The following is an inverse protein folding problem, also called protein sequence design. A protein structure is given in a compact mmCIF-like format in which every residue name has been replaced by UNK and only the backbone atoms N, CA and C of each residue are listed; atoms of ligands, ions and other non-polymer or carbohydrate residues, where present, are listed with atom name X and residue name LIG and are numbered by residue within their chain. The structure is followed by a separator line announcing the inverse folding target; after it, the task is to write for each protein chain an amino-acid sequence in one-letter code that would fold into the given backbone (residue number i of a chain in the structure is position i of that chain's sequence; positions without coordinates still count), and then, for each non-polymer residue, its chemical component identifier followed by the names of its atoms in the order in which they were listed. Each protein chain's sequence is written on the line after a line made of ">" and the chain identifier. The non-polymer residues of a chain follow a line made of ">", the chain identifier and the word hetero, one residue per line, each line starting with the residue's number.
data_IF_249578981322
#
_entry.id   IF_249578981322
#
_cell.length_a   1.000
_cell.length_b   1.000
_cell.length_c   1.000
_cell.angle_alpha   90.00
_cell.angle_beta   90.00
_cell.angle_gamma   90.00
#
_symmetry.space_group_name_H-M   'P 1'
#
loop_
_entity.id
_entity.type
_entity.pdbx_description
1 polymer ?
#
# COMPACT_ATOMS: atom_id res chain seq x y z
N UNK A 1 -50.94 -39.61 10.24
CA UNK A 1 -49.47 -39.46 11.73
C UNK A 1 -48.08 -39.48 10.91
N UNK A 2 -47.93 -38.15 9.16
CA UNK A 2 -47.15 -38.38 8.66
C UNK A 2 -46.52 -37.33 7.90
N UNK A 3 -46.32 -35.85 8.75
CA UNK A 3 -45.98 -34.52 8.33
C UNK A 3 -44.97 -33.82 9.19
N UNK A 4 -44.65 -34.18 9.93
CA UNK A 4 -44.02 -33.30 11.21
C UNK A 4 -42.80 -33.59 11.47
N UNK A 5 -41.87 -34.56 10.90
CA UNK A 5 -40.50 -34.82 10.90
C UNK A 5 -39.91 -34.35 9.89
N UNK A 6 -40.58 -33.76 8.57
CA UNK A 6 -39.65 -33.10 7.71
C UNK A 6 -39.04 -31.88 7.86
N UNK A 7 -39.53 -30.98 8.37
CA UNK A 7 -39.30 -29.60 8.92
C UNK A 7 -38.35 -29.37 9.94
N UNK A 8 -38.02 -30.47 11.14
CA UNK A 8 -37.03 -30.22 11.72
C UNK A 8 -35.90 -31.16 11.20
N UNK A 9 -35.54 -32.17 10.40
CA UNK A 9 -34.44 -31.64 9.70
C UNK A 9 -33.60 -30.74 8.96
N UNK A 10 -34.60 -30.10 8.00
CA UNK A 10 -34.12 -29.30 7.28
C UNK A 10 -33.61 -28.10 7.94
N UNK A 11 -34.56 -27.77 9.70
CA UNK A 11 -34.10 -26.90 10.23
C UNK A 11 -32.67 -27.10 10.72
N UNK A 12 -32.29 -28.41 10.94
CA UNK A 12 -30.93 -28.61 11.66
C UNK A 12 -30.25 -28.69 10.83
N UNK A 13 -30.37 -29.29 9.48
CA UNK A 13 -28.95 -29.34 8.43
C UNK A 13 -28.86 -27.58 8.00
N UNK A 14 -30.08 -26.62 7.67
CA UNK A 14 -29.47 -25.28 7.93
C UNK A 14 -28.98 -25.00 9.04
N UNK A 15 -29.13 -24.91 10.11
CA UNK A 15 -28.47 -24.66 11.25
C UNK A 15 -27.01 -25.22 11.71
N UNK A 16 -26.65 -26.23 10.83
CA UNK A 16 -25.45 -26.94 11.05
C UNK A 16 -24.21 -26.34 10.16
N UNK A 17 -25.10 -26.07 8.51
CA UNK A 17 -24.49 -25.45 7.65
C UNK A 17 -23.86 -23.75 8.60
N UNK A 18 -24.91 -23.32 8.34
CA UNK A 18 -24.44 -21.62 9.25
C UNK A 18 -23.47 -22.11 10.17
N UNK A 19 -23.62 -22.69 11.28
CA UNK A 19 -22.44 -22.59 11.99
C UNK A 19 -21.49 -23.07 11.42
N UNK A 20 -21.46 -24.10 10.30
CA UNK A 20 -19.79 -24.78 10.26
C UNK A 20 -18.85 -23.18 9.55
N UNK A 21 -19.87 -22.39 8.29
CA UNK A 21 -19.50 -21.58 7.97
C UNK A 21 -19.23 -20.66 9.17
N UNK A 22 -19.93 -19.95 9.44
CA UNK A 22 -19.21 -18.71 10.70
C UNK A 22 -18.08 -19.16 11.13
N UNK A 23 -18.07 -20.90 11.78
CA UNK A 23 -16.82 -21.06 12.74
C UNK A 23 -15.63 -20.97 11.42
N UNK A 24 -15.73 -21.70 10.54
CA UNK A 24 -14.65 -21.69 9.00
C UNK A 24 -14.45 -20.10 9.29
N UNK A 25 -15.03 -18.98 8.74
CA UNK A 25 -15.02 -17.59 8.69
C UNK A 25 -13.75 -17.31 9.64
N UNK A 26 -14.23 -18.00 10.98
CA UNK A 26 -14.01 -17.22 11.92
C UNK A 26 -12.66 -17.52 12.40
N UNK A 27 -12.49 -18.81 11.88
CA UNK A 27 -10.64 -19.45 11.83
C UNK A 27 -9.69 -18.81 10.73
N UNK A 28 -10.38 -18.52 9.88
CA UNK A 28 -9.67 -17.90 8.83
C UNK A 28 -9.20 -16.40 9.03
N UNK A 29 -9.87 -15.33 9.95
CA UNK A 29 -10.24 -14.58 10.25
C UNK A 29 -8.99 -14.94 11.00
N UNK A 30 -8.82 -14.92 11.96
CA UNK A 30 -7.90 -15.45 13.05
C UNK A 30 -6.34 -15.63 12.34
N UNK A 31 -6.47 -16.96 11.64
CA UNK A 31 -5.16 -16.69 11.19
C UNK A 31 -4.72 -15.88 10.65
N UNK A 32 -5.53 -15.61 9.38
CA UNK A 32 -5.09 -13.60 8.76
C UNK A 32 -4.65 -12.87 9.74
N UNK A 33 -5.10 -12.85 11.02
CA UNK A 33 -5.00 -11.52 11.84
C UNK A 33 -3.50 -12.13 12.95
N UNK A 34 -2.91 -13.40 13.10
CA UNK A 34 -1.78 -13.71 13.36
C UNK A 34 -0.88 -14.28 12.22
N UNK A 35 -1.16 -13.90 11.46
CA UNK A 35 -0.26 -14.32 10.09
C UNK A 35 0.93 -13.15 10.52
N UNK A 36 2.63 -13.96 9.97
CA UNK A 36 3.65 -12.92 10.15
C UNK A 36 4.00 -12.68 8.63
N UNK A 37 4.89 -11.81 8.41
CA UNK A 37 5.42 -11.54 7.32
C UNK A 37 6.11 -12.80 6.37
N UNK A 38 5.61 -13.08 5.50
CA UNK A 38 6.66 -14.70 4.88
C UNK A 38 8.13 -13.45 4.42
N UNK A 39 8.81 -14.59 4.63
CA UNK A 39 10.43 -14.14 4.30
C UNK A 39 10.67 -13.87 2.91
N UNK A 40 9.78 -13.66 1.83
CA UNK A 40 9.79 -13.05 0.40
C UNK A 40 9.76 -12.09 0.09
N UNK A 41 10.07 -11.42 1.66
CA UNK A 41 10.49 -9.82 1.30
C UNK A 41 11.16 -9.06 2.50
N UNK A 42 11.74 -8.02 2.23
CA UNK A 42 12.03 -7.29 3.47
C UNK A 42 11.42 -7.29 4.42
N UNK A 43 10.28 -6.70 4.65
CA UNK A 43 9.84 -7.45 6.10
C UNK A 43 9.86 -8.89 6.58
N UNK A 44 10.57 -9.75 6.07
CA UNK A 44 10.71 -11.08 6.86
C UNK A 44 12.34 -10.87 6.96
N UNK A 45 12.78 -9.91 6.97
CA UNK A 45 14.71 -10.47 7.19
C UNK A 45 14.59 -10.00 8.72
N UNK A 46 15.91 -10.68 9.07
CA UNK A 46 15.98 -10.76 10.51
C UNK A 46 15.10 -11.02 11.54
N UNK A 47 14.67 -10.42 12.22
CA UNK A 47 13.51 -10.72 13.25
C UNK A 47 12.27 -10.98 12.82
N UNK A 48 12.24 -10.69 11.30
CA UNK A 48 11.18 -10.48 10.46
C UNK A 48 9.76 -9.73 10.97
N UNK A 49 9.00 -9.52 10.42
CA UNK A 49 7.14 -8.80 10.91
C UNK A 49 6.62 -9.48 11.51
N UNK A 50 6.20 -9.35 12.97
CA UNK A 50 4.82 -10.30 13.75
C UNK A 50 3.74 -9.67 13.92
N UNK A 51 3.62 -8.17 13.68
CA UNK A 51 2.58 -7.87 14.48
C UNK A 51 2.35 -7.50 15.57
N UNK A 52 1.02 -7.98 15.51
CA UNK A 52 -0.04 -8.14 16.81
C UNK A 52 -0.08 -9.57 17.21
N UNK A 53 0.67 -10.69 15.88
CA UNK A 53 0.26 -12.02 16.19
C UNK A 53 0.74 -12.83 17.56
N UNK A 54 1.24 -12.35 18.85
CA UNK A 54 1.35 -12.55 19.95
C UNK A 54 0.59 -12.06 21.26
N UNK A 55 -0.50 -11.25 20.87
CA UNK A 55 -1.81 -9.80 21.51
C UNK A 55 -2.47 -11.42 22.21
N UNK A 56 -2.67 -10.90 23.52
CA UNK A 56 -3.51 -11.80 24.42
C UNK A 56 -4.99 -11.24 23.98
N UNK A 57 -6.14 -12.21 24.68
CA UNK A 57 -7.21 -11.77 24.34
C UNK A 57 -7.57 -10.52 24.75
N UNK A 58 -7.01 -9.67 25.91
CA UNK A 58 -7.43 -8.49 26.06
C UNK A 58 -6.92 -7.51 25.66
N UNK A 59 -6.00 -7.85 24.32
CA UNK A 59 -5.65 -6.99 23.01
C UNK A 59 -5.86 -7.25 22.11
N UNK A 60 -7.44 -8.18 21.46
CA UNK A 60 -7.56 -8.00 20.56
C UNK A 60 -9.09 -7.39 20.43
N UNK A 61 -9.08 -6.16 19.37
CA UNK A 61 -10.27 -5.41 19.31
C UNK A 61 -11.10 -5.28 18.61
N UNK A 62 -12.16 -4.95 18.28
CA UNK A 62 -13.10 -4.47 17.11
C UNK A 62 -13.45 -3.50 17.08
N UNK A 63 -13.48 -2.69 16.19
CA UNK A 63 -13.66 -1.35 15.74
C UNK A 63 -14.47 -1.03 14.87
N UNK A 64 -15.48 0.00 14.94
CA UNK A 64 -16.52 -0.24 13.93
C UNK A 64 -16.56 1.95 13.72
N UNK A 65 -15.83 2.59 14.36
CA UNK A 65 -15.95 4.31 14.42
C UNK A 65 -14.45 4.26 14.97
N UNK A 66 -14.24 5.96 14.29
CA UNK A 66 -13.51 6.78 14.96
C UNK A 66 -12.60 6.15 16.24
N UNK A 67 -13.53 7.01 17.48
CA UNK A 67 -13.29 6.68 18.52
C UNK A 67 -12.91 5.23 18.94
N UNK A 68 -13.78 4.04 18.37
CA UNK A 68 -13.37 3.00 19.37
C UNK A 68 -11.56 2.70 18.60
N UNK A 69 -11.71 3.28 17.18
CA UNK A 69 -10.19 3.18 16.63
C UNK A 69 -9.14 3.68 17.26
N UNK A 70 -8.74 4.66 17.51
CA UNK A 70 -8.16 5.93 18.59
C UNK A 70 -7.97 5.21 19.63
N UNK A 71 -9.18 4.77 20.54
CA UNK A 71 -8.74 3.80 22.21
C UNK A 71 -8.28 2.67 21.84
N UNK A 72 -8.49 1.97 20.60
CA UNK A 72 -7.98 0.81 20.77
C UNK A 72 -6.34 0.82 19.90
N UNK A 73 -6.08 1.99 19.67
CA UNK A 73 -4.65 1.94 19.17
C UNK A 73 -3.85 3.00 20.60
N UNK A 74 -4.31 3.34 21.77
CA UNK A 74 -3.58 4.01 22.83
C UNK A 74 -3.70 2.63 23.53
N UNK A 75 -4.82 2.20 24.32
CA UNK A 75 -4.92 0.68 24.80
C UNK A 75 -3.30 0.08 25.09
N UNK A 76 -3.06 -0.62 26.19
CA UNK A 76 -1.82 -1.78 26.06
C UNK A 76 -0.49 -1.07 25.42
N UNK A 77 -0.59 0.08 25.40
CA UNK A 77 0.84 1.07 24.89
C UNK A 77 1.41 0.33 23.53
N UNK A 78 2.84 -0.08 23.57
CA UNK A 78 3.41 -1.20 22.51
C UNK A 78 2.82 -2.43 23.07
N UNK A 79 2.17 -2.94 24.24
CA UNK A 79 2.22 -4.47 24.07
C UNK A 79 1.29 -4.59 22.44
N UNK A 80 1.70 -6.21 21.98
CA UNK A 80 1.17 -6.61 21.42
C UNK A 80 -0.48 -7.03 20.78
N UNK A 81 -0.69 -5.73 20.05
CA UNK A 81 -2.34 -5.89 19.54
C UNK A 81 -2.86 -5.91 18.12
N UNK A 82 -3.95 -6.94 18.35
CA UNK A 82 -4.73 -7.11 17.11
C UNK A 82 -6.08 -5.97 16.77
N UNK A 83 -6.25 -5.15 15.89
CA UNK A 83 -6.99 -4.43 15.69
C UNK A 83 -8.10 -4.72 14.44
N UNK A 84 -9.06 -5.48 14.78
CA UNK A 84 -9.95 -5.68 13.54
C UNK A 84 -11.21 -4.27 13.24
N UNK A 85 -11.13 -4.02 12.03
CA UNK A 85 -12.22 -2.95 11.52
C UNK A 85 -13.07 -3.72 10.74
N UNK A 86 -14.29 -3.31 11.09
CA UNK A 86 -15.79 -3.65 10.85
C UNK A 86 -16.23 -2.56 10.16
N UNK A 87 -16.56 -2.83 8.59
CA UNK A 87 -16.82 -1.78 8.06
C UNK A 87 -16.30 -0.89 7.89
N UNK A 88 -17.07 0.60 7.45
CA UNK A 88 -16.23 1.50 7.29
C UNK A 88 -16.10 2.35 8.24
N UNK A 89 -14.86 3.18 8.77
CA UNK A 89 -14.08 4.11 9.78
C UNK A 89 -14.15 5.15 8.54
N UNK A 90 -15.34 6.38 8.89
CA UNK A 90 -14.98 7.71 8.61
C UNK A 90 -14.06 8.28 9.69
N UNK A 91 -12.99 8.73 9.17
CA UNK A 91 -12.20 9.83 10.25
C UNK A 91 -12.36 11.13 10.67
N UNK A 92 -13.25 12.02 9.69
CA UNK A 92 -14.14 12.89 9.73
C UNK A 92 -15.03 12.95 10.80
N UNK A 93 -15.54 11.29 11.50
CA UNK A 93 -16.68 11.30 12.45
C UNK A 93 -17.96 12.05 12.27
N UNK A 94 -18.23 12.46 10.44
CA UNK A 94 -19.54 13.03 9.99
C UNK A 94 -19.06 14.25 10.03
N UNK A 95 -18.51 15.21 10.86
CA UNK A 95 -17.50 16.43 11.05
C UNK A 95 -16.51 17.20 9.97
N UNK A 96 -16.91 17.41 8.92
CA UNK A 96 -15.70 17.90 7.63
C UNK A 96 -14.37 18.70 8.70
N UNK A 97 -13.37 18.47 8.17
CA UNK A 97 -11.88 19.04 8.85
C UNK A 97 -12.40 20.79 8.23
N UNK A 98 -12.35 21.48 8.90
CA UNK A 98 -11.61 23.27 8.96
C UNK A 98 -11.07 23.65 8.41
N UNK A 99 -9.32 22.98 8.63
CA UNK A 99 -7.94 23.73 8.73
C UNK A 99 -7.28 22.14 8.60
N UNK A 100 -5.58 22.71 8.14
CA UNK A 100 -4.62 21.61 8.09
C UNK A 100 -4.42 21.30 9.70
N UNK A 101 -4.78 22.26 10.47
CA UNK A 101 -4.51 21.62 12.11
C UNK A 101 -5.54 20.87 12.64
N UNK A 102 -7.20 20.79 12.26
CA UNK A 102 -7.84 20.35 11.96
C UNK A 102 -7.70 18.72 12.06
N UNK A 103 -7.44 19.01 10.59
CA UNK A 103 -7.39 17.76 9.54
C UNK A 103 -5.93 16.82 10.49
N UNK A 104 -5.28 17.35 10.66
CA UNK A 104 -3.97 16.58 11.63
C UNK A 104 -4.70 16.18 12.69
N UNK A 105 -4.95 17.09 13.60
CA UNK A 105 -5.82 16.46 14.81
C UNK A 105 -6.30 15.08 15.09
N UNK A 106 -7.78 15.52 13.66
CA UNK A 106 -8.61 14.28 13.91
C UNK A 106 -8.03 13.17 12.74
N UNK A 107 -7.37 13.62 11.56
CA UNK A 107 -7.80 12.79 10.49
C UNK A 107 -6.31 11.68 10.72
N UNK A 108 -5.16 12.14 11.67
CA UNK A 108 -3.58 11.16 11.74
C UNK A 108 -4.42 9.87 12.71
N UNK A 109 -3.99 8.74 11.92
CA UNK A 109 -3.93 7.09 13.09
C UNK A 109 -2.89 6.87 12.79
N UNK A 110 -2.39 7.09 14.47
CA UNK A 110 -0.84 6.87 14.98
C UNK A 110 -0.35 5.42 15.35
N UNK A 111 -0.18 4.42 14.56
CA UNK A 111 -0.13 3.14 14.75
C UNK A 111 0.75 2.70 15.79
N UNK A 112 1.01 2.25 16.39
CA UNK A 112 1.69 1.74 17.60
C UNK A 112 2.85 0.34 17.19
N UNK A 113 3.88 0.41 18.12
CA UNK A 113 4.78 -1.21 17.22
C UNK A 113 4.05 -2.14 17.61
N UNK A 114 4.32 -3.55 17.87
CA UNK A 114 3.93 -4.60 17.51
C UNK A 114 2.49 -5.02 17.47
N UNK A 115 2.01 -3.81 16.13
CA UNK A 115 0.69 -4.02 16.09
C UNK A 115 0.00 -4.59 14.73
N UNK A 116 -1.19 -5.77 14.50
CA UNK A 116 -1.91 -5.94 13.20
C UNK A 116 -3.11 -4.80 13.16
N UNK A 117 -3.00 -4.16 12.05
CA UNK A 117 -4.35 -3.77 12.05
C UNK A 117 -4.80 -4.37 10.98
N UNK A 118 -5.91 -5.03 10.55
CA UNK A 118 -6.84 -5.99 9.73
C UNK A 118 -8.25 -5.92 9.64
N UNK A 119 -8.98 -5.91 8.14
CA UNK A 119 -10.17 -5.63 7.73
C UNK A 119 -10.36 -7.13 8.29
N UNK A 120 -11.78 -6.92 8.71
CA UNK A 120 -12.68 -8.42 8.59
C UNK A 120 -13.54 -8.98 7.67
N UNK A 121 -13.58 -7.55 6.76
CA UNK A 121 -14.42 -8.43 5.33
C UNK A 121 -14.09 -7.42 4.02
N UNK A 122 -13.90 -7.57 2.67
CA UNK A 122 -13.81 -6.68 1.75
C UNK A 122 -14.44 -5.66 1.74
N UNK A 123 -15.32 -5.51 2.77
CA UNK A 123 -15.96 -4.17 2.88
C UNK A 123 -15.54 -3.41 4.24
N UNK A 124 -14.14 -3.87 4.77
CA UNK A 124 -13.64 -3.22 5.89
C UNK A 124 -12.72 -1.73 5.17
N UNK A 125 -13.15 -0.61 5.75
CA UNK A 125 -12.49 0.77 4.55
C UNK A 125 -12.32 2.18 6.18
N UNK A 126 -11.30 2.19 5.47
CA UNK A 126 -10.62 3.93 6.16
C UNK A 126 -11.06 5.04 5.11
N UNK A 127 -11.62 5.81 5.30
CA UNK A 127 -11.54 7.54 4.67
C UNK A 127 -11.38 8.29 5.77
N UNK A 128 -11.02 9.29 4.98
CA UNK A 128 -10.33 10.68 5.62
C UNK A 128 -9.53 10.83 6.59
N UNK A 129 -8.63 9.50 6.34
CA UNK A 129 -7.38 9.38 7.60
C UNK A 129 -6.19 9.07 6.82
N UNK A 130 -5.01 9.64 7.43
CA UNK A 130 -3.85 9.47 7.29
C UNK A 130 -3.24 8.45 8.37
N UNK A 131 -2.84 7.26 8.11
CA UNK A 131 -2.36 5.89 8.72
C UNK A 131 -1.07 6.43 9.20
N UNK A 132 -0.19 6.51 10.01
CA UNK A 132 0.97 7.30 10.47
C UNK A 132 2.03 6.34 11.32
N UNK A 133 2.89 5.48 10.56
CA UNK A 133 4.16 4.93 11.55
C UNK A 133 5.42 5.58 11.62
N UNK A 134 5.30 6.66 12.99
CA UNK A 134 6.85 6.93 13.18
C UNK A 134 7.14 6.68 14.94
N UNK A 135 8.61 6.52 14.14
CA UNK A 135 9.44 5.54 14.95
C UNK A 135 8.91 4.28 16.00
N UNK A 136 8.13 3.73 15.14
CA UNK A 136 7.65 2.35 15.59
C UNK A 136 7.94 1.25 14.96
N UNK A 137 8.27 0.30 15.57
CA UNK A 137 8.67 -1.05 14.62
C UNK A 137 7.61 -2.34 14.70
N UNK A 138 7.67 -3.66 13.66
CA UNK A 138 7.11 -4.53 14.02
C UNK A 138 5.41 -4.29 13.36
N UNK A 139 4.92 -3.66 12.68
CA UNK A 139 3.87 -3.58 12.10
C UNK A 139 2.90 -4.35 10.84
N UNK A 140 1.86 -4.74 10.92
CA UNK A 140 1.20 -5.23 9.96
C UNK A 140 0.12 -4.81 9.58
N UNK A 141 -0.28 -4.31 8.13
CA UNK A 141 -1.70 -3.63 8.05
C UNK A 141 -2.00 -4.43 7.01
N UNK A 142 -3.00 -5.14 7.15
CA UNK A 142 -4.08 -6.08 5.83
C UNK A 142 -5.78 -6.01 5.83
N UNK A 143 -5.69 -6.33 4.63
CA UNK A 143 -7.30 -6.54 4.16
C UNK A 143 -7.95 -5.54 4.40
N UNK A 144 -7.37 -3.94 3.66
CA UNK A 144 -8.28 -2.96 4.20
C UNK A 144 -8.64 -2.58 2.78
N UNK A 145 -9.43 -1.09 2.53
CA UNK A 145 -9.79 -0.36 1.39
C UNK A 145 -9.09 1.16 2.38
N UNK A 146 -8.25 1.30 2.09
CA UNK A 146 -7.57 2.90 2.15
C UNK A 146 -8.06 4.14 0.96
N UNK A 147 -8.81 4.83 1.37
CA UNK A 147 -9.31 5.99 0.66
C UNK A 147 -8.40 7.03 1.03
N UNK A 148 -7.70 7.84 0.08
CA UNK A 148 -6.76 9.02 0.12
C UNK A 148 -7.20 10.04 0.54
N UNK A 149 -6.70 10.53 1.82
CA UNK A 149 -7.49 11.73 2.31
C UNK A 149 -7.43 12.94 1.47
N UNK A 150 -8.67 14.01 1.36
CA UNK A 150 -8.36 14.96 0.56
C UNK A 150 -8.06 15.93 1.69
N UNK A 151 -7.37 17.01 1.08
CA UNK A 151 -6.66 17.91 1.88
C UNK A 151 -7.23 19.32 1.70
N UNK A 152 -7.59 19.33 3.02
CA UNK A 152 -8.70 20.44 3.03
C UNK A 152 -7.72 21.82 2.97
N UNK A 153 -6.20 22.13 3.01
CA UNK A 153 -5.43 23.37 2.83
C UNK A 153 -4.23 22.91 2.15
N UNK A 154 -3.93 22.37 1.11
CA UNK A 154 -2.76 22.36 0.42
C UNK A 154 -2.38 24.22 0.65
N UNK A 155 -0.69 23.40 0.79
CA UNK A 155 -0.31 24.53 0.45
C UNK A 155 0.34 25.24 -1.02
N UNK A 156 0.99 26.04 -0.86
CA UNK A 156 1.65 26.68 -2.34
C UNK A 156 2.97 26.92 -2.08
N UNK A 157 3.68 25.96 -3.17
CA UNK A 157 5.38 25.68 -3.45
C UNK A 157 5.71 26.50 -4.78
N UNK A 158 6.59 27.57 -4.25
CA UNK A 158 7.22 28.09 -5.71
C UNK A 158 8.10 27.42 -6.45
N UNK A 159 7.30 27.25 -7.66
CA UNK A 159 8.01 26.09 -8.59
C UNK A 159 7.36 24.95 -8.52
N UNK A 160 6.75 24.38 -7.99
CA UNK A 160 5.70 23.14 -7.60
C UNK A 160 4.24 22.95 -7.56
N UNK A 161 3.41 24.33 -7.21
CA UNK A 161 2.09 24.84 -7.30
C UNK A 161 1.94 24.58 -5.57
N UNK A 162 0.19 23.92 -5.92
CA UNK A 162 -0.29 23.33 -4.66
C UNK A 162 -0.21 22.25 -4.43
N UNK A 163 -0.08 21.82 -3.38
CA UNK A 163 0.76 20.42 -2.54
C UNK A 163 -0.07 19.94 -1.55
N UNK A 164 -0.75 18.57 -1.41
CA UNK A 164 -1.13 18.26 -0.39
C UNK A 164 0.38 17.76 0.53
N UNK A 165 -0.68 17.26 1.57
CA UNK A 165 0.19 17.00 2.84
C UNK A 165 -0.01 15.57 3.23
N UNK A 166 -1.22 15.06 2.75
CA UNK A 166 -1.86 13.97 3.45
C UNK A 166 -1.45 12.50 2.90
N UNK A 167 -0.88 11.51 3.38
CA UNK A 167 -0.33 10.46 2.32
C UNK A 167 -1.77 9.29 3.09
N UNK A 168 -2.11 8.31 2.45
CA UNK A 168 -2.86 6.90 2.99
C UNK A 168 -1.90 6.38 4.09
N UNK A 169 -0.62 5.97 3.75
CA UNK A 169 -0.07 5.71 4.79
C UNK A 169 1.74 6.35 4.30
N UNK A 170 1.81 6.64 5.76
CA UNK A 170 3.28 7.28 5.99
C UNK A 170 4.14 7.10 7.02
N UNK A 171 5.11 6.35 6.21
CA UNK A 171 6.04 5.29 7.48
C UNK A 171 7.14 6.17 7.92
N UNK A 172 7.66 6.48 8.95
CA UNK A 172 9.03 7.83 9.46
C UNK A 172 8.97 7.12 10.19
N UNK A 173 10.71 6.94 10.07
CA UNK A 173 11.69 6.19 10.87
C UNK A 173 11.38 5.05 11.46
N UNK A 174 10.60 4.30 11.02
CA UNK A 174 10.17 3.20 11.38
C UNK A 174 10.87 1.50 10.70
N UNK A 175 10.60 0.54 11.15
CA UNK A 175 11.17 -0.79 10.65
C UNK A 175 10.17 -1.65 10.51
N UNK A 176 10.31 -2.84 9.43
CA UNK A 176 9.32 -4.15 9.80
C UNK A 176 7.85 -3.63 9.90
N UNK A 177 7.81 -3.54 8.69
CA UNK A 177 6.60 -3.06 8.16
C UNK A 177 5.39 -3.85 6.75
N UNK A 178 4.86 -4.55 6.94
CA UNK A 178 4.11 -5.95 6.38
C UNK A 178 2.85 -5.27 5.78
N UNK A 179 2.98 -4.32 4.74
CA UNK A 179 1.30 -4.00 4.19
C UNK A 179 1.00 -5.10 3.07
N UNK A 180 -0.19 -5.87 3.27
CA UNK A 180 -0.21 -6.26 2.43
C UNK A 180 -2.55 -7.07 2.28
N UNK A 181 -2.46 -7.48 1.33
CA UNK A 181 -3.88 -7.14 0.64
C UNK A 181 -4.42 -5.94 1.18
N UNK A 182 -4.20 -5.26 0.94
CA UNK A 182 -4.83 -3.50 0.86
C UNK A 182 -4.97 -3.20 -0.58
N UNK A 183 -6.10 -2.18 -0.53
CA UNK A 183 -6.47 -1.57 -1.98
C UNK A 183 -6.59 -0.05 -1.47
N UNK A 184 -6.16 0.45 -1.91
CA UNK A 184 -5.64 2.59 -2.03
C UNK A 184 -6.56 2.75 -3.57
N UNK A 185 -6.94 4.24 -3.13
CA UNK A 185 -7.82 4.50 -4.23
C UNK A 185 -8.15 6.04 -3.67
N UNK A 186 -8.05 7.01 -4.75
CA UNK A 186 -8.71 8.58 -4.07
C UNK A 186 -10.33 8.48 -4.34
N UNK A 187 -10.52 7.32 -4.75
CA UNK A 187 -12.38 6.94 -4.09
C UNK A 187 -13.27 7.60 -5.34
N UNK A 188 -14.09 8.30 -4.62
CA UNK A 188 -14.70 9.22 -5.82
C UNK A 188 -14.51 10.39 -6.22
N UNK A 189 -13.56 11.34 -5.16
CA UNK A 189 -13.07 12.76 -5.77
C UNK A 189 -11.70 12.19 -6.60
N UNK A 190 -11.72 12.29 -7.62
CA UNK A 190 -10.48 11.82 -8.10
C UNK A 190 -9.92 13.66 -9.04
N UNK A 191 -8.76 13.69 -9.62
CA UNK A 191 -7.60 14.34 -9.97
C UNK A 191 -8.74 15.06 -11.20
N UNK A 192 -9.79 15.34 -11.83
CA UNK A 192 -9.89 16.28 -12.63
C UNK A 192 -11.23 16.69 -11.90
N UNK A 193 -11.58 16.28 -10.54
CA UNK A 193 -12.64 17.32 -9.59
C UNK A 193 -11.56 18.64 -9.04
N UNK A 194 -10.39 18.83 -8.70
CA UNK A 194 -9.51 19.93 -8.58
C UNK A 194 -10.17 20.81 -9.01
N UNK A 195 -10.35 21.93 -8.21
CA UNK A 195 -10.44 23.11 -8.43
C UNK A 195 -9.16 24.23 -9.05
N UNK A 196 -9.19 25.23 -9.60
CA UNK A 196 -7.90 26.31 -9.94
C UNK A 196 -8.33 27.19 -8.50
N UNK A 197 -6.87 27.36 -8.83
CA UNK A 197 -6.49 28.48 -7.28
C UNK A 197 -5.56 29.23 -7.80
N UNK A 198 -5.55 30.27 -7.54
CA UNK A 198 -4.58 31.44 -8.74
C UNK A 198 -3.83 30.57 -9.41
N UNK A 199 -4.85 30.42 -10.89
CA UNK A 199 -4.45 29.83 -12.24
C UNK A 199 -3.76 28.78 -11.89
N UNK A 200 -3.55 27.64 -10.90
CA UNK A 200 -2.53 26.75 -11.09
C UNK A 200 -4.07 25.55 -10.43
N UNK A 201 -3.89 23.99 -10.63
CA UNK A 201 -4.65 23.22 -10.11
C UNK A 201 -4.44 22.96 -8.73
N UNK A 202 -5.31 22.99 -8.11
CA UNK A 202 -5.46 23.44 -6.44
C UNK A 202 -5.14 21.15 -6.30
N UNK A 203 -4.10 21.09 -6.25
CA UNK A 203 -3.80 19.45 -5.69
C UNK A 203 -4.42 19.43 -4.21
N UNK A 204 -4.85 18.31 -3.88
CA UNK A 204 -5.82 17.79 -2.99
C UNK A 204 -5.29 16.49 -2.45
N UNK A 205 -4.63 15.42 -3.21
CA UNK A 205 -3.83 14.61 -2.96
C UNK A 205 -2.90 14.54 -2.76
N UNK A 206 -2.05 14.28 -1.68
CA UNK A 206 -0.66 13.61 -1.78
C UNK A 206 0.06 12.34 -2.27
N UNK A 207 0.63 11.77 -1.49
CA UNK A 207 0.88 9.94 -2.11
C UNK A 207 -0.05 9.10 -1.10
N UNK A 208 -0.08 8.14 -1.62
CA UNK A 208 -0.69 6.68 -1.32
C UNK A 208 0.07 5.78 -0.07
N UNK A 209 1.53 5.77 -0.36
CA UNK A 209 2.53 5.00 0.44
C UNK A 209 3.97 5.16 0.45
N UNK A 210 3.93 6.30 1.30
CA UNK A 210 5.68 6.73 1.55
C UNK A 210 6.27 6.18 2.29
N UNK A 211 7.65 6.23 2.52
CA UNK A 211 8.75 5.41 3.64
C UNK A 211 9.97 6.63 3.34
N UNK A 212 9.97 7.10 4.75
CA UNK A 212 11.03 8.23 4.69
C UNK A 212 11.74 8.23 5.91
N UNK A 213 13.21 8.95 6.15
CA UNK A 213 13.65 9.32 7.60
C UNK A 213 14.38 8.00 8.06
N UNK A 214 14.87 7.38 6.85
CA UNK A 214 15.71 5.90 7.20
C UNK A 214 15.04 4.85 8.48
N UNK A 215 13.69 4.59 7.82
CA UNK A 215 13.08 3.77 7.65
C UNK A 215 13.47 2.57 7.09
N UNK A 216 12.57 1.46 7.40
CA UNK A 216 13.13 0.12 7.11
C UNK A 216 12.69 -1.02 6.59
N UNK A 217 13.06 -2.10 6.75
CA UNK A 217 12.61 -3.59 6.18
C UNK A 217 11.12 -3.35 6.26
N UNK A 218 10.74 -2.47 4.61
CA UNK A 218 9.45 -2.48 4.52
C UNK A 218 8.57 -3.52 3.10
N UNK A 219 7.65 -3.90 2.95
CA UNK A 219 7.07 -4.93 2.09
C UNK A 219 5.87 -5.01 2.20
N UNK A 220 5.37 -4.65 0.57
CA UNK A 220 4.04 -4.41 -0.02
C UNK A 220 3.94 -5.59 -0.74
N UNK A 221 2.49 -6.37 -0.12
CA UNK A 221 2.15 -7.39 -1.48
C UNK A 221 1.04 -7.66 -1.39
N UNK A 222 0.51 -7.89 -2.74
CA UNK A 222 -0.91 -8.30 -3.14
C UNK A 222 -1.63 -7.41 -3.25
N UNK A 223 -1.64 -6.26 -2.99
CA UNK A 223 -2.35 -4.87 -2.72
C UNK A 223 -2.61 -4.19 -4.39
N UNK A 224 -3.58 -3.79 -3.98
CA UNK A 224 -4.03 -2.79 -5.24
C UNK A 224 -3.64 -1.17 -4.61
N UNK A 225 -3.14 -0.25 -6.32
CA UNK A 225 -2.96 0.80 -5.85
C UNK A 225 -3.65 1.75 -7.60
N UNK A 226 -4.69 2.16 -7.73
CA UNK A 226 -5.69 2.16 -8.47
C UNK A 226 -6.11 3.87 -8.27
N UNK A 227 -6.32 4.46 -9.65
CA UNK A 227 -6.87 5.33 -9.87
C UNK A 227 -5.89 6.52 -8.73
N UNK A 228 -4.73 6.98 -9.50
CA UNK A 228 -4.09 8.26 -8.23
C UNK A 228 -2.76 8.78 -9.06
N UNK A 229 -1.96 9.66 -8.42
CA UNK A 229 -1.20 11.02 -9.32
C UNK A 229 0.43 9.71 -8.86
N UNK A 230 0.61 10.47 -7.58
CA UNK A 230 1.79 10.56 -6.76
C UNK A 230 1.86 8.72 -5.76
N UNK A 231 2.14 7.95 -6.47
CA UNK A 231 1.61 6.70 -5.96
C UNK A 231 2.71 6.38 -4.27
N UNK A 232 3.96 6.19 -4.65
CA UNK A 232 4.87 6.03 -3.83
C UNK A 232 5.65 6.54 -3.96
N UNK A 233 6.49 7.17 -2.67
CA UNK A 233 7.84 8.00 -2.61
C UNK A 233 8.36 7.44 -1.18
N UNK A 234 9.46 7.00 -1.81
CA UNK A 234 11.12 6.76 -1.10
C UNK A 234 11.90 7.13 -0.96
N UNK A 235 11.69 7.81 0.23
CA UNK A 235 13.20 8.66 0.65
C UNK A 235 12.71 10.29 -0.01
N UNK A 236 12.31 11.03 0.71
CA UNK A 236 11.64 12.17 0.88
C UNK A 236 12.48 13.63 0.08
N UNK A 237 13.80 13.62 0.10
CA UNK A 237 14.29 14.60 -0.09
C UNK A 237 16.04 14.29 -0.45
N UNK A 238 16.95 14.91 -1.52
CA UNK A 238 17.47 14.71 -2.02
C UNK A 238 18.64 15.20 -1.00
N UNK A 239 18.20 16.14 0.41
CA UNK A 239 19.70 16.27 1.11
C UNK A 239 19.82 15.83 2.25
N UNK A 240 18.75 13.99 2.14
CA UNK A 240 18.61 12.76 3.38
C UNK A 240 19.53 12.27 3.30
N UNK A 241 20.71 12.73 3.18
CA UNK A 241 21.72 11.20 3.06
C UNK A 241 22.03 10.72 4.44
N UNK A 242 22.26 11.41 5.04
CA UNK A 242 23.01 10.99 5.92
C UNK A 242 22.03 10.27 7.11
N UNK A 243 20.34 10.22 6.83
CA UNK A 243 19.55 9.23 7.69
C UNK A 243 19.22 8.38 6.74
N UNK A 244 18.77 8.59 5.21
CA UNK A 244 18.35 7.38 3.99
C UNK A 244 19.77 6.46 4.12
N UNK A 245 20.95 6.50 3.54
CA UNK A 245 21.95 5.89 3.20
C UNK A 245 22.07 4.68 3.48
N UNK A 246 21.75 3.78 3.02
CA UNK A 246 21.87 2.08 3.94
C UNK A 246 20.54 2.04 4.38
N UNK A 247 19.69 2.82 4.18
CA UNK A 247 18.39 2.21 4.83
C UNK A 247 17.09 2.45 3.49
N UNK A 248 15.69 2.19 4.11
CA UNK A 248 14.98 2.50 3.00
C UNK A 248 14.77 1.27 1.53
N UNK A 249 14.95 -0.09 2.84
CA UNK A 249 14.96 -1.53 2.03
C UNK A 249 13.47 -1.67 1.75
N UNK A 250 13.18 -1.71 0.60
CA UNK A 250 11.84 -1.96 0.18
C UNK A 250 11.22 -2.93 -1.00
N UNK A 251 10.65 -3.78 -0.63
CA UNK A 251 10.19 -4.86 -1.47
C UNK A 251 8.46 -4.79 -2.12
N UNK A 252 8.24 -4.74 -3.00
CA UNK A 252 6.77 -5.05 -3.55
C UNK A 252 6.60 -6.01 -4.50
N UNK A 253 5.66 -6.73 -3.97
CA UNK A 253 5.60 -7.78 -5.02
C UNK A 253 4.17 -8.40 -5.29
N UNK A 254 3.92 -9.30 -6.52
CA UNK A 254 2.34 -9.17 -6.54
C UNK A 254 1.20 -8.52 -6.62
N UNK A 255 1.79 -6.83 -6.17
CA UNK A 255 0.97 -5.67 -6.38
C UNK A 255 0.11 -5.48 -7.83
N UNK A 256 -0.92 -4.72 -7.86
CA UNK A 256 -1.51 -4.31 -8.96
C UNK A 256 -1.39 -3.11 -8.82
N UNK A 257 -1.06 -2.23 -9.85
CA UNK A 257 -0.73 -0.98 -9.94
C UNK A 257 -1.70 -0.42 -11.47
N UNK A 258 -2.96 0.39 -11.41
CA UNK A 258 -3.65 0.69 -12.23
C UNK A 258 -4.07 1.60 -12.34
N UNK A 259 -4.22 2.53 -13.46
CA UNK A 259 -4.60 4.06 -13.56
C UNK A 259 -3.86 4.74 -12.54
N UNK A 260 -2.34 4.48 -12.56
CA UNK A 260 -1.41 5.72 -11.65
C UNK A 260 -0.73 6.51 -12.58
N UNK A 261 -0.94 7.40 -12.25
CA UNK A 261 0.12 8.55 -13.21
C UNK A 261 1.82 7.80 -13.18
N UNK A 262 2.28 7.77 -11.96
CA UNK A 262 3.54 7.72 -11.78
C UNK A 262 4.17 7.35 -10.50
N UNK A 263 5.50 7.28 -10.22
CA UNK A 263 5.50 6.94 -9.07
C UNK A 263 5.45 5.67 -8.62
N UNK A 264 5.56 4.72 -9.03
CA UNK A 264 5.13 3.27 -8.19
C UNK A 264 6.24 2.16 -7.95
N UNK A 265 7.58 2.68 -7.53
CA UNK A 265 7.95 4.12 -6.75
C UNK A 265 8.95 4.67 -7.38
N UNK A 266 8.87 6.07 -6.39
CA UNK A 266 9.84 6.95 -6.56
C UNK A 266 11.10 6.61 -5.82
N UNK A 267 12.35 6.46 -5.71
CA UNK A 267 12.86 6.21 -4.48
C UNK A 267 14.66 6.88 -4.71
N UNK A 268 14.76 7.46 -4.09
CA UNK A 268 16.42 7.81 -3.43
C UNK A 268 16.65 6.98 -2.23
N UNK A 269 18.06 7.03 -2.44
CA UNK A 269 18.82 6.01 -1.41
C UNK A 269 18.67 5.08 -1.25
N UNK A 270 17.47 4.77 -1.40
CA UNK A 270 16.80 3.51 -1.08
C UNK A 270 17.23 1.99 -2.11
N UNK A 271 16.86 0.68 -1.29
CA UNK A 271 16.85 -0.59 -2.49
C UNK A 271 15.41 -0.84 -2.44
N UNK A 272 15.16 -1.19 -3.51
CA UNK A 272 13.51 -1.39 -4.02
C UNK A 272 14.08 -2.95 -4.95
N UNK A 273 12.74 -3.53 -4.37
CA UNK A 273 12.89 -4.87 -5.40
C UNK A 273 11.31 -4.89 -5.38
N UNK A 274 11.36 -4.92 -6.85
CA UNK A 274 9.85 -4.91 -7.40
C UNK A 274 9.52 -6.14 -8.12
N UNK A 275 8.89 -7.28 -7.58
CA UNK A 275 8.78 -8.22 -8.88
C UNK A 275 7.59 -9.04 -8.58
N UNK A 276 7.12 -9.46 -10.30
CA UNK A 276 6.23 -9.95 -10.06
C UNK A 276 4.59 -9.13 -9.85
N UNK A 277 4.72 -8.15 -10.19
CA UNK A 277 3.46 -6.58 -9.79
C UNK A 277 2.99 -6.53 -11.52
N UNK A 278 1.98 -5.97 -11.41
CA UNK A 278 1.22 -5.49 -12.81
C UNK A 278 0.88 -4.46 -12.84
N UNK A 279 1.50 -3.65 -13.93
CA UNK A 279 1.45 -2.01 -14.29
C UNK A 279 0.43 -1.36 -15.41
N UNK A 280 -1.08 -1.58 -15.12
CA UNK A 280 -1.90 -1.19 -16.28
C UNK A 280 -2.37 0.15 -16.02
N UNK A 281 -2.35 0.93 -17.23
CA UNK A 281 -2.29 1.92 -17.57
C UNK A 281 -2.45 2.64 -19.03
N UNK A 282 -3.02 3.86 -19.27
CA UNK A 282 -2.44 4.15 -20.49
C UNK A 282 -2.42 5.73 -20.68
N UNK A 283 -1.06 5.91 -21.61
CA UNK A 283 -0.77 7.60 -21.76
C UNK A 283 -1.56 8.64 -22.44
N UNK A 284 -3.17 7.96 -22.60
CA UNK A 284 -3.92 9.25 -23.24
C UNK A 284 -4.98 9.02 -22.36
N UNK A 285 -4.83 8.22 -21.33
CA UNK A 285 -6.40 8.54 -20.53
C UNK A 285 -6.63 10.29 -20.03
N UNK A 286 -8.05 10.76 -19.76
CA UNK A 286 -8.34 12.17 -19.73
C UNK A 286 -8.10 12.04 -17.92
N UNK A 287 -8.24 11.01 -17.34
CA UNK A 287 -7.55 11.39 -15.50
C UNK A 287 -6.79 10.21 -15.50
N UNK A 288 -5.43 10.69 -14.82
CA UNK A 288 -4.34 9.46 -14.63
C UNK A 288 -3.79 8.86 -15.68
N UNK A 289 -3.32 9.88 -16.43
CA UNK A 289 -2.85 9.90 -17.75
C UNK A 289 -0.93 9.24 -16.94
N UNK A 290 -0.45 7.91 -17.72
CA UNK A 290 0.80 7.37 -17.50
C UNK A 290 1.63 8.20 -17.93
N UNK A 291 2.92 8.34 -16.83
CA UNK A 291 4.04 8.98 -16.85
C UNK A 291 4.94 7.87 -17.05
N UNK A 292 5.51 7.24 -16.16
CA UNK A 292 6.25 6.02 -15.51
C UNK A 292 6.18 5.48 -14.25
N UNK A 293 6.30 3.69 -14.22
CA UNK A 293 6.08 3.63 -13.11
C UNK A 293 7.12 3.55 -12.31
N UNK A 294 8.45 3.67 -12.61
CA UNK A 294 9.79 3.61 -11.45
C UNK A 294 10.41 5.02 -11.95
N UNK A 295 10.80 5.43 -10.92
CA UNK A 295 11.64 6.93 -10.80
C UNK A 295 12.67 6.74 -9.67
N UNK A 296 13.95 6.83 -10.79
CA UNK A 296 15.72 6.53 -9.66
C UNK A 296 16.01 7.77 -9.56
N UNK A 297 15.44 8.20 -8.03
CA UNK A 297 16.44 9.21 -7.75
C UNK A 297 17.64 9.04 -7.47
N UNK A 298 18.09 10.35 -6.54
CA UNK A 298 19.96 10.78 -5.57
C UNK A 298 19.85 9.36 -5.42
N UNK A 299 20.78 8.63 -5.93
CA UNK A 299 21.33 7.17 -4.98
C UNK A 299 20.31 5.82 -5.04
N UNK A 300 19.47 6.25 -5.69
CA UNK A 300 18.46 4.63 -5.67
C UNK A 300 18.61 4.15 -6.18
N UNK A 301 17.93 2.79 -6.38
CA UNK A 301 18.22 1.78 -6.77
C UNK A 301 17.26 1.02 -7.05
N UNK A 302 17.09 0.08 -7.84
CA UNK A 302 15.69 -0.67 -8.56
C UNK A 302 16.06 -1.68 -9.02
N UNK A 303 15.42 -3.13 -8.41
CA UNK A 303 15.74 -4.03 -9.25
C UNK A 303 14.44 -4.66 -9.51
N UNK A 304 14.01 -5.03 -10.82
CA UNK A 304 12.83 -5.53 -11.05
C UNK A 304 12.72 -6.72 -12.08
N UNK A 305 11.96 -7.42 -11.32
CA UNK A 305 11.56 -9.09 -12.02
C UNK A 305 10.52 -9.35 -12.22
N UNK A 306 9.91 -9.63 -13.29
CA UNK A 306 9.27 -10.52 -13.93
C UNK A 306 7.83 -10.03 -13.71
N UNK A 307 7.60 -8.54 -13.93
CA UNK A 307 6.60 -7.40 -14.09
C UNK A 307 5.95 -7.29 -14.97
N UNK A 308 4.78 -7.63 -14.87
CA UNK A 308 3.63 -7.43 -16.37
C UNK A 308 3.52 -5.79 -16.44
N UNK A 309 3.58 -5.01 -17.93
CA UNK A 309 3.49 -3.71 -18.29
C UNK A 309 1.83 -3.90 -19.15
N UNK A 310 1.47 -3.93 -18.88
CA UNK A 310 -0.32 -3.60 -19.57
C UNK A 310 -0.09 -1.89 -19.93
N UNK A 311 0.53 -1.10 -20.69
CA UNK A 311 0.45 0.33 -20.72
C UNK A 311 0.13 0.74 -22.53
N UNK A 312 -1.30 1.14 -22.60
CA UNK A 312 -1.10 1.97 -23.78
C UNK A 312 -0.64 2.95 -24.34
N UNK A 313 -0.15 3.11 -25.68
CA UNK A 313 0.40 4.15 -25.45
C UNK A 313 2.05 4.30 -25.63
N UNK A 314 2.86 2.97 -24.80
CA UNK A 314 4.16 2.77 -24.42
C UNK A 314 4.53 1.71 -24.94
N UNK A 315 5.49 2.19 -25.67
CA UNK A 315 6.22 0.55 -26.47
C UNK A 315 8.08 0.75 -26.27
N UNK A 316 8.37 1.32 -25.46
CA UNK A 316 9.83 1.23 -25.03
C UNK A 316 10.03 1.25 -23.59
N UNK A 317 10.79 0.38 -22.96
CA UNK A 317 11.13 0.27 -21.12
C UNK A 317 11.77 1.82 -20.93
N UNK A 318 12.52 2.19 -21.77
CA UNK A 318 12.71 4.07 -21.22
C UNK A 318 11.45 5.39 -20.73
N UNK A 319 10.11 4.66 -21.41
CA UNK A 319 9.03 5.46 -20.62
C UNK A 319 8.73 4.95 -19.50
N UNK A 320 9.16 3.63 -18.92
CA UNK A 320 8.63 3.18 -17.80
C UNK A 320 9.81 3.40 -16.70
N UNK A 321 10.67 4.13 -16.93
CA UNK A 321 12.17 4.22 -16.11
C UNK A 321 12.08 5.55 -16.44
N UNK A 322 12.18 6.12 -15.12
CA UNK A 322 12.86 7.85 -15.55
C UNK A 322 13.44 8.25 -14.23
N UNK A 323 14.82 8.90 -14.99
CA UNK A 323 15.88 9.34 -14.13
C UNK A 323 15.44 10.55 -13.07
N UNK A 324 15.89 11.04 -12.55
CA UNK A 324 15.91 11.95 -11.45
C UNK A 324 17.22 12.24 -10.35
N UNK A 325 17.43 13.88 -10.78
CA UNK A 325 18.82 14.30 -9.58
C UNK A 325 20.29 13.11 -10.16
N UNK A 326 20.08 12.25 -11.55
CA UNK A 326 21.35 11.59 -12.16
C UNK A 326 21.22 10.11 -11.51
N UNK A 327 20.08 9.54 -10.61
CA UNK A 327 19.91 8.37 -10.39
C UNK A 327 19.68 7.28 -11.54
N UNK A 328 20.75 6.58 -11.86
CA UNK A 328 20.95 5.38 -12.93
C UNK A 328 21.16 3.92 -12.25
N UNK A 329 20.59 3.46 -11.41
CA UNK A 329 20.84 2.07 -10.56
C UNK A 329 19.86 1.29 -10.79
N UNK A 330 19.44 0.92 -11.92
CA UNK A 330 17.98 0.25 -12.41
C UNK A 330 18.55 -1.19 -13.37
N UNK A 331 17.97 -2.06 -12.96
CA UNK A 331 18.36 -3.64 -13.30
C UNK A 331 16.51 -4.30 -13.90
N UNK A 332 16.60 -4.58 -14.84
CA UNK A 332 15.37 -5.63 -15.41
C UNK A 332 15.54 -7.22 -15.84
N UNK A 333 14.85 -8.23 -15.49
CA UNK A 333 15.11 -9.40 -15.57
C UNK A 333 13.74 -10.13 -15.74
N UNK A 334 12.89 -10.46 -16.97
CA UNK A 334 11.96 -11.15 -17.24
C UNK A 334 10.92 -10.81 -17.00
N UNK A 335 10.70 -9.25 -16.89
CA UNK A 335 9.37 -8.32 -17.23
C UNK A 335 8.73 -8.43 -18.75
N UNK A 336 7.66 -8.22 -18.74
CA UNK A 336 6.51 -8.20 -20.04
C UNK A 336 6.27 -6.66 -20.29
N UNK A 337 6.23 -5.86 -21.35
CA UNK A 337 5.71 -5.08 -21.78
C UNK A 337 4.97 -5.18 -23.15
N UNK A 338 3.58 -4.94 -22.78
CA UNK A 338 2.44 -5.32 -23.46
C UNK A 338 2.55 -6.51 -24.91
N UNK A 339 2.92 -7.81 -24.04
CA UNK A 339 3.73 -8.75 -24.81
C UNK A 339 4.61 -9.22 -25.55
N UNK A 340 5.26 -8.37 -24.69
CA UNK A 340 6.99 -8.58 -25.43
C UNK A 340 8.38 -8.83 -24.33
N UNK A 341 8.82 -9.22 -24.34
CA UNK A 341 10.03 -9.21 -23.41
C UNK A 341 10.24 -7.15 -23.02
N UNK A 342 10.67 -7.09 -21.73
CA UNK A 342 11.14 -5.64 -21.43
C UNK A 342 12.31 -5.47 -21.78
N UNK A 343 12.65 -3.65 -22.50
CA UNK A 343 13.57 -3.98 -22.86
C UNK A 343 13.84 -1.98 -22.96
N UNK A 344 14.84 -1.60 -22.80
CA UNK A 344 15.68 -0.31 -22.80
C UNK A 344 15.72 -0.27 -24.13
N UNK A 345 15.61 0.73 -24.91
CA UNK A 345 15.73 1.34 -26.31
C UNK A 345 17.44 2.11 -25.72
N UNK A 346 17.97 2.62 -27.21
CA UNK A 346 19.18 3.62 -26.85
C UNK A 346 18.91 5.20 -26.41
N UNK A 347 17.42 5.49 -26.08
CA UNK A 347 17.42 6.71 -25.91
C UNK A 347 17.62 6.96 -24.47
N UNK A 348 17.86 6.03 -23.65
CA UNK A 348 18.07 5.73 -22.15
C UNK A 348 19.16 4.77 -21.81
N UNK A 349 19.80 5.00 -20.70
CA UNK A 349 21.10 4.55 -20.13
C UNK A 349 21.10 4.36 -18.55
N UNK A 350 20.85 2.71 -18.30
CA UNK A 350 20.93 2.50 -16.57
C UNK A 350 21.86 1.70 -16.38
N UNK A 351 22.63 2.05 -15.43
CA UNK A 351 23.61 1.05 -14.49
C UNK A 351 22.61 -0.18 -13.96
N UNK A 352 23.45 -1.50 -14.77
CA UNK A 352 23.01 -2.38 -14.15
C UNK A 352 23.42 -3.39 -13.22
N UNK A 353 24.46 -2.23 -11.83
CA UNK A 353 24.48 -2.37 -10.89
C UNK A 353 23.61 -2.04 -9.46
N UNK A 354 21.86 -2.37 -10.20
CA UNK A 354 21.08 -2.13 -9.11
C UNK A 354 21.24 -3.11 -7.80
N UNK A 355 21.26 -2.78 -6.65
CA UNK A 355 21.28 -3.46 -5.31
C UNK A 355 20.55 -4.56 -5.46
N UNK A 356 20.31 -5.80 -5.46
CA UNK A 356 19.94 -7.01 -5.39
C UNK A 356 19.51 -7.59 -3.87
N UNK A 357 18.29 -7.93 -3.04
CA UNK A 357 17.78 -8.44 -2.25
C UNK A 357 18.79 -9.56 -1.81
N UNK A 358 18.16 -9.62 -0.18
CA UNK A 358 19.52 -10.28 0.71
C UNK A 358 18.85 -11.43 1.00
N UNK A 359 17.57 -11.59 0.99
CA UNK A 359 16.51 -12.25 1.04
C UNK A 359 16.33 -13.55 -0.22
N UNK A 360 15.87 -14.51 0.51
CA UNK A 360 15.09 -15.99 -0.70
C UNK A 360 13.65 -15.38 -0.83
N UNK A 361 13.39 -15.57 -2.64
CA UNK A 361 12.41 -15.34 -3.05
C UNK A 361 12.12 -16.25 -4.40
N UNK A 362 11.12 -16.56 -5.08
CA UNK A 362 10.67 -17.48 -6.24
C UNK A 362 10.10 -16.13 -7.15
N UNK A 363 10.36 -16.52 -8.60
CA UNK A 363 9.66 -15.66 -9.46
C UNK A 363 9.31 -16.03 -10.63
N UNK A 364 7.82 -16.00 -10.92
CA UNK A 364 7.31 -16.74 -12.06
C UNK A 364 7.02 -16.10 -13.11
N UNK A 365 6.50 -16.42 -14.43
CA UNK A 365 6.46 -15.64 -15.29
C UNK A 365 5.65 -14.52 -15.15
N UNK A 366 6.02 -13.06 -15.70
CA UNK A 366 5.17 -12.46 -16.01
C UNK A 366 3.62 -12.31 -15.83
N UNK A 367 3.56 -13.27 -16.88
CA UNK A 367 1.90 -13.58 -17.35
C UNK A 367 1.11 -14.06 -16.29
N UNK A 368 2.06 -15.25 -15.86
CA UNK A 368 1.45 -15.94 -14.33
C UNK A 368 1.30 -15.13 -13.43
N UNK A 369 2.63 -14.04 -13.10
CA UNK A 369 2.00 -13.09 -11.85
C UNK A 369 0.99 -12.12 -11.64
N UNK A 370 0.62 -11.87 -13.39
CA UNK A 370 -0.54 -10.95 -13.60
C UNK A 370 -1.80 -11.88 -13.65
N UNK A 371 -1.68 -13.07 -13.94
CA UNK A 371 -3.43 -13.89 -13.61
C UNK A 371 -3.29 -14.10 -12.17
N UNK A 372 -2.47 -14.49 -11.15
CA UNK A 372 -2.42 -14.47 -9.50
C UNK A 372 -2.82 -13.21 -9.29
N UNK A 373 -2.33 -11.96 -9.80
CA UNK A 373 -2.86 -10.72 -9.27
C UNK A 373 -4.19 -10.50 -9.60
N UNK A 374 -4.69 -10.47 -10.37
CA UNK A 374 -5.99 -10.07 -10.85
C UNK A 374 -6.80 -10.86 -9.99
N UNK A 375 -6.82 -12.23 -9.33
CA UNK A 375 -7.44 -12.91 -8.86
C UNK A 375 -7.49 -12.69 -7.08
N UNK A 376 -6.33 -12.32 -6.75
CA UNK A 376 -5.54 -12.29 -5.30
C UNK A 376 -5.54 -11.27 -4.61
N UNK A 377 -5.72 -10.09 -5.44
CA UNK A 377 -4.78 -8.78 -5.18
C UNK A 377 -5.71 -8.00 -4.77
N UNK A 378 -5.83 -7.28 -3.43
CA UNK A 378 -6.66 -6.46 -2.55
C UNK A 378 -7.57 -6.85 -1.79
N UNK A 379 -8.25 -5.66 -1.15
CA UNK A 379 -9.15 -5.99 0.00
C UNK A 379 -10.32 -7.37 -0.55
N UNK A 380 -10.23 -8.20 0.61
CA UNK A 380 -11.23 -9.36 0.44
C UNK A 380 -10.44 -11.00 0.00
N UNK A 381 -9.11 -10.49 -0.23
CA UNK A 381 -8.64 -11.82 -1.02
C UNK A 381 -8.04 -12.58 0.15
N UNK A 382 -7.82 -12.13 1.33
CA UNK A 382 -7.02 -12.92 2.41
C UNK A 382 -7.50 -14.31 2.54
#
# INVERSE_FOLDING_TARGET
>A
MMKRYSLVYSALLGASLLMSAQAYSASLLISAATATAPTTGYAGVGTGTTGGSTATSAHIYQVKNRTQLLAAIEDGGTSAKIIQVIGTIDMTDGTAYTSATDQKARGQIPIPSNTTLIGTSASAKITNGNIVLTSVSNVIIRNLYIESPVDVAPVYESGDGWNAEWDCITISGSDHVWVDHVTFSDGSFTDDEYTTKNGEKYVQHDGMFDVKKGSDYVTVSYSIFENHDKTSLIGHSDSNSSQDTGKLHVTYHHNLFQNIEQRAPRVRFGTIHAYNNAYVGDKNADVYAYQYSFGIGKNGSVYSEGNYFALDGITDGCKVVKSFSNGNLFKDSGSVLNGSDFALSSSCSYSTSARTPSYKYSVTSAASAYSTIKSQAGVGKI
#
